data_IF_556691646379
#
_entry.id   IF_556691646379
#
_cell.length_a   1.000
_cell.length_b   1.000
_cell.length_c   1.000
_cell.angle_alpha   90.00
_cell.angle_beta   90.00
_cell.angle_gamma   90.00
#
_symmetry.space_group_name_H-M   'P 1'
#
loop_
_entity.id
_entity.type
_entity.pdbx_description
1 polymer ?
#
# COMPACT_ATOMS: atom_id res chain seq x y z
N UNK A 1 34.18 -26.65 12.78
CA UNK A 1 34.28 -27.08 11.72
C UNK A 1 32.86 -27.81 10.98
N UNK A 2 31.72 -27.22 10.32
CA UNK A 2 30.59 -27.85 10.44
C UNK A 2 30.29 -27.03 8.52
N UNK A 3 30.18 -28.71 7.74
CA UNK A 3 30.21 -28.28 6.39
C UNK A 3 29.55 -27.23 5.72
N UNK A 4 29.48 -26.44 4.77
CA UNK A 4 29.00 -25.75 3.83
C UNK A 4 28.58 -26.45 2.62
N UNK A 5 27.44 -27.64 2.65
CA UNK A 5 27.25 -27.72 0.92
C UNK A 5 27.47 -26.77 -0.21
N UNK A 6 27.94 -26.36 -0.86
CA UNK A 6 27.38 -25.57 -1.82
C UNK A 6 26.69 -26.40 -3.11
N UNK A 7 25.39 -26.03 -3.38
CA UNK A 7 24.58 -26.08 -3.97
C UNK A 7 25.33 -25.32 -5.38
N UNK A 8 25.87 -25.68 -5.93
CA UNK A 8 26.06 -25.02 -7.66
C UNK A 8 25.12 -26.40 -8.30
N UNK A 9 24.20 -25.51 -9.26
CA UNK A 9 23.32 -26.05 -10.28
C UNK A 9 22.61 -24.98 -10.87
N UNK A 10 23.44 -25.19 -11.86
CA UNK A 10 23.22 -24.15 -13.44
C UNK A 10 21.11 -24.71 -13.38
N UNK A 11 20.21 -23.34 -13.16
CA UNK A 11 18.92 -23.71 -13.32
C UNK A 11 18.96 -22.77 -14.93
N UNK A 12 18.40 -23.56 -15.89
CA UNK A 12 17.64 -23.28 -16.90
C UNK A 12 17.29 -21.87 -17.00
N UNK A 13 16.60 -21.06 -17.72
CA UNK A 13 15.98 -19.84 -17.55
C UNK A 13 14.24 -20.22 -18.18
N UNK A 14 13.81 -20.73 -17.11
CA UNK A 14 11.96 -20.36 -17.63
C UNK A 14 11.56 -18.77 -17.59
N UNK A 15 11.17 -18.42 -18.98
CA UNK A 15 10.88 -17.04 -18.97
C UNK A 15 9.69 -16.53 -18.49
N UNK A 16 9.24 -16.69 -17.48
CA UNK A 16 7.83 -16.69 -16.23
C UNK A 16 8.31 -16.85 -15.13
N UNK A 17 9.05 -16.46 -14.36
CA UNK A 17 9.35 -16.95 -13.00
C UNK A 17 10.03 -15.51 -12.21
N UNK A 18 9.29 -14.70 -11.42
CA UNK A 18 9.71 -13.19 -11.22
C UNK A 18 10.63 -13.72 -9.63
N UNK A 19 11.77 -13.74 -9.44
CA UNK A 19 12.41 -14.20 -7.88
C UNK A 19 12.14 -12.99 -7.10
N UNK A 20 10.74 -13.04 -6.25
CA UNK A 20 10.85 -11.98 -4.95
C UNK A 20 11.92 -12.71 -3.27
N UNK A 21 11.73 -12.20 -2.68
CA UNK A 21 12.89 -11.74 -1.27
C UNK A 21 12.24 -11.32 -0.43
N UNK A 22 11.99 -12.04 0.41
CA UNK A 22 11.42 -11.67 1.92
C UNK A 22 11.25 -12.25 3.12
N UNK A 23 11.04 -11.82 4.32
CA UNK A 23 11.43 -12.44 5.40
C UNK A 23 9.37 -12.95 5.85
N UNK A 24 9.47 -14.22 6.32
CA UNK A 24 8.44 -15.30 6.59
C UNK A 24 6.97 -15.32 6.55
N UNK A 25 6.57 -16.15 6.28
CA UNK A 25 5.10 -16.48 5.81
C UNK A 25 3.95 -17.26 6.53
N UNK A 26 3.02 -17.48 6.38
CA UNK A 26 1.61 -17.23 7.29
C UNK A 26 0.60 -17.73 5.44
N UNK A 27 -0.90 -18.38 6.19
CA UNK A 27 -1.38 -19.28 4.68
C UNK A 27 -2.87 -18.54 4.32
N UNK A 28 -3.01 -18.54 3.34
CA UNK A 28 -4.29 -17.85 2.90
C UNK A 28 -5.61 -18.85 3.20
N UNK A 29 -7.16 -17.60 3.87
CA UNK A 29 -8.37 -18.12 3.68
C UNK A 29 -8.93 -17.05 2.77
N UNK A 30 -10.03 -17.85 1.99
CA UNK A 30 -10.69 -16.81 0.71
C UNK A 30 -12.06 -16.46 1.60
N UNK A 31 -12.75 -16.10 1.27
CA UNK A 31 -14.53 -15.57 2.14
C UNK A 31 -15.48 -14.93 0.87
N UNK A 32 -16.32 -15.34 0.02
CA UNK A 32 -16.88 -15.03 -0.51
C UNK A 32 -18.43 -14.36 0.00
N UNK A 33 -18.37 -12.38 0.34
CA UNK A 33 -20.16 -12.74 0.26
C UNK A 33 -21.24 -13.03 -0.68
N UNK A 34 -21.79 -14.05 -0.14
CA UNK A 34 -23.37 -14.43 -0.85
C UNK A 34 -24.07 -14.22 -0.47
N UNK A 35 -24.90 -13.12 -1.65
CA UNK A 35 -26.44 -12.78 -1.94
C UNK A 35 -26.87 -13.58 -3.15
N UNK A 36 -27.63 -14.63 -2.59
CA UNK A 36 -27.98 -15.50 -3.37
C UNK A 36 -28.72 -14.62 -4.66
N UNK A 37 -28.58 -14.80 -6.18
CA UNK A 37 -29.03 -14.60 -7.14
C UNK A 37 -30.82 -14.80 -7.06
N UNK A 38 -31.16 -15.59 -6.42
CA UNK A 38 -32.84 -15.39 -5.88
C UNK A 38 -33.53 -14.59 -5.48
N UNK A 39 -32.36 -13.61 -4.54
CA UNK A 39 -33.05 -12.44 -3.18
C UNK A 39 -32.86 -11.65 -4.24
N UNK A 40 -32.69 -11.11 -4.93
CA UNK A 40 -32.35 -9.52 -5.92
C UNK A 40 -33.68 -9.93 -6.86
N UNK A 41 -33.67 -10.92 -7.55
CA UNK A 41 -34.88 -11.20 -8.79
C UNK A 41 -36.35 -11.23 -8.01
N UNK A 42 -36.55 -11.58 -6.17
CA UNK A 42 -37.67 -11.46 -5.84
C UNK A 42 -38.24 -10.12 -5.65
N UNK A 43 -36.89 -9.25 -5.19
CA UNK A 43 -37.51 -7.58 -5.36
C UNK A 43 -38.23 -7.38 -6.40
N UNK A 44 -37.10 -7.56 -7.45
CA UNK A 44 -37.64 -6.80 -8.67
C UNK A 44 -38.80 -6.94 -9.02
N UNK A 45 -39.45 -8.62 -9.07
CA UNK A 45 -40.67 -9.11 -9.70
C UNK A 45 -41.83 -8.21 -8.69
N UNK A 46 -41.77 -7.97 -7.41
CA UNK A 46 -42.70 -7.30 -6.80
C UNK A 46 -43.35 -5.91 -7.38
N UNK A 47 -42.17 -5.40 -8.18
CA UNK A 47 -42.58 -4.17 -8.11
C UNK A 47 -43.36 -3.75 -9.37
N UNK A 48 -43.15 -5.30 -10.48
CA UNK A 48 -43.46 -5.24 -12.25
C UNK A 48 -44.96 -5.64 -12.16
N UNK A 49 -45.29 -6.29 -11.26
CA UNK A 49 -46.82 -6.91 -10.79
C UNK A 49 -47.52 -5.60 -10.49
N UNK A 50 -47.56 -4.44 -10.48
CA UNK A 50 -48.62 -3.97 -10.59
C UNK A 50 -50.11 -4.22 -10.16
N UNK A 51 -50.76 -5.03 -9.02
CA UNK A 51 -51.92 -4.93 -8.69
C UNK A 51 -52.40 -4.56 -7.21
N UNK A 52 -53.61 -3.84 -7.02
CA UNK A 52 -54.25 -3.47 -5.95
C UNK A 52 -54.17 -2.18 -5.23
N UNK A 53 -54.64 -0.95 -5.20
CA UNK A 53 -55.01 0.16 -4.38
C UNK A 53 -55.44 -0.02 -2.79
N UNK A 54 -55.58 -1.16 -2.16
CA UNK A 54 -55.79 -1.57 -0.91
C UNK A 54 -54.42 -1.60 -0.22
N UNK A 55 -54.35 -0.35 0.40
CA UNK A 55 -53.36 0.29 0.92
C UNK A 55 -52.52 -0.83 2.36
N UNK A 56 -53.78 -1.42 2.67
CA UNK A 56 -53.89 -2.30 4.06
C UNK A 56 -53.12 -3.76 3.85
N UNK A 57 -52.77 -3.91 2.53
CA UNK A 57 -52.85 -5.61 2.14
C UNK A 57 -51.16 -5.09 2.09
N UNK A 58 -50.61 -3.74 1.16
CA UNK A 58 -49.48 -3.59 0.72
C UNK A 58 -48.79 -3.14 2.19
N UNK A 59 -48.87 -2.44 3.41
CA UNK A 59 -48.51 -2.38 4.42
C UNK A 59 -48.00 -3.81 5.61
N UNK A 60 -48.78 -4.62 5.23
CA UNK A 60 -49.10 -6.14 5.91
C UNK A 60 -47.98 -6.79 4.87
N UNK A 61 -47.88 -6.88 3.58
CA UNK A 61 -46.65 -7.25 2.75
C UNK A 61 -45.47 -6.37 3.00
N UNK A 62 -45.14 -4.89 3.50
CA UNK A 62 -43.90 -4.25 3.27
C UNK A 62 -43.72 -5.12 5.02
N UNK A 63 -44.44 -5.04 5.69
CA UNK A 63 -44.03 -5.45 7.04
C UNK A 63 -43.64 -6.78 7.57
N UNK A 64 -44.39 -7.55 6.63
CA UNK A 64 -43.58 -9.26 6.38
C UNK A 64 -42.15 -9.55 5.49
N UNK A 65 -41.48 -8.29 4.38
CA UNK A 65 -40.78 -8.12 4.25
C UNK A 65 -39.81 -7.82 5.13
N UNK A 66 -39.89 -6.48 5.86
CA UNK A 66 -38.99 -6.28 6.84
C UNK A 66 -38.38 -7.13 8.05
N UNK A 67 -39.73 -7.99 8.33
CA UNK A 67 -38.93 -9.24 9.24
C UNK A 67 -38.76 -9.90 8.75
N UNK A 68 -38.42 -10.35 7.29
CA UNK A 68 -37.89 -11.73 7.11
C UNK A 68 -36.52 -11.12 6.64
N UNK A 69 -36.10 -9.79 6.27
CA UNK A 69 -34.71 -9.29 5.98
C UNK A 69 -33.96 -8.47 7.26
N UNK A 70 -34.53 -8.84 8.59
CA UNK A 70 -33.36 -9.19 9.72
C UNK A 70 -33.01 -10.06 9.72
N UNK A 71 -32.11 -10.60 8.94
CA UNK A 71 -31.21 -11.73 8.76
C UNK A 71 -30.03 -10.82 9.15
N UNK A 72 -29.79 -11.32 10.65
CA UNK A 72 -28.73 -10.83 11.56
C UNK A 72 -27.51 -10.50 10.78
N UNK A 73 -27.11 -9.68 10.36
CA UNK A 73 -25.93 -8.78 10.63
C UNK A 73 -25.10 -9.07 11.21
N UNK A 74 -24.45 -10.72 11.27
CA UNK A 74 -23.84 -11.39 12.16
C UNK A 74 -22.19 -10.23 11.21
N UNK A 75 -21.66 -9.17 11.89
CA UNK A 75 -20.35 -8.67 11.84
C UNK A 75 -19.25 -9.98 11.49
N UNK A 76 -18.89 -10.44 10.87
CA UNK A 76 -17.69 -11.44 10.82
C UNK A 76 -16.65 -10.16 10.88
N UNK A 77 -16.56 -9.72 12.05
CA UNK A 77 -14.81 -8.79 12.20
C UNK A 77 -14.29 -10.18 12.90
N UNK A 78 -13.70 -10.94 11.74
CA UNK A 78 -12.33 -11.72 12.21
C UNK A 78 -11.61 -11.14 13.00
N UNK A 79 -11.61 -11.17 14.21
CA UNK A 79 -10.34 -9.79 15.16
C UNK A 79 -8.85 -10.49 14.56
N UNK A 80 -8.47 -9.43 13.98
CA UNK A 80 -7.00 -9.56 13.13
C UNK A 80 -6.01 -9.72 14.30
N UNK A 81 -4.91 -10.76 14.49
CA UNK A 81 -4.21 -11.11 15.34
C UNK A 81 -3.98 -9.69 16.14
N UNK A 82 -3.61 -9.53 17.01
CA UNK A 82 -3.18 -8.47 17.76
C UNK A 82 -1.79 -8.08 17.26
N UNK A 83 -1.37 -6.89 16.83
CA UNK A 83 0.20 -6.43 16.67
C UNK A 83 0.90 -6.73 17.69
N UNK A 84 1.85 -7.86 17.76
CA UNK A 84 2.62 -8.21 18.63
C UNK A 84 4.00 -7.19 18.95
N UNK A 85 4.58 -5.71 17.79
CA UNK A 85 5.02 -4.84 17.90
C UNK A 85 4.18 -3.59 18.73
N UNK A 86 4.96 -2.81 19.60
CA UNK A 86 4.23 -1.69 20.06
C UNK A 86 4.07 -0.62 18.81
N UNK A 87 3.26 0.18 18.46
CA UNK A 87 3.00 0.93 17.44
C UNK A 87 4.03 2.10 17.51
N UNK A 88 5.33 2.41 16.96
CA UNK A 88 6.18 3.27 16.85
C UNK A 88 5.93 4.07 15.59
N UNK A 89 5.22 6.04 16.28
CA UNK A 89 4.97 6.81 15.65
C UNK A 89 6.35 7.19 14.51
N UNK A 90 5.91 8.23 13.58
CA UNK A 90 6.77 8.67 12.60
C UNK A 90 7.34 10.39 13.27
N UNK A 91 8.86 10.12 12.80
CA UNK A 91 9.51 11.30 13.55
C UNK A 91 10.03 12.33 12.22
N UNK A 92 9.69 13.33 13.45
CA UNK A 92 9.73 14.62 12.21
C UNK A 92 11.60 14.77 11.89
N UNK A 93 11.77 14.74 10.53
CA UNK A 93 12.96 15.02 9.83
C UNK A 93 13.55 16.29 9.05
N UNK A 94 12.83 16.77 8.67
CA UNK A 94 13.12 18.34 8.54
C UNK A 94 11.97 18.66 7.28
N UNK A 95 12.21 20.12 6.51
CA UNK A 95 12.05 20.67 5.63
C UNK A 95 12.20 20.46 4.23
N UNK A 96 11.94 20.09 3.36
CA UNK A 96 11.94 19.67 1.82
C UNK A 96 11.67 20.36 0.60
N UNK A 97 12.31 21.11 -0.22
CA UNK A 97 11.89 21.30 -1.71
C UNK A 97 10.87 20.26 -2.71
N UNK A 98 9.48 19.70 -3.01
CA UNK A 98 8.82 19.36 -3.44
C UNK A 98 8.71 19.89 -5.11
N UNK A 99 9.49 19.74 -5.91
CA UNK A 99 9.57 20.01 -7.61
C UNK A 99 8.50 19.98 -8.41
N UNK A 100 7.82 18.67 -7.68
CA UNK A 100 6.92 17.96 -8.42
C UNK A 100 6.74 17.41 -9.60
N UNK A 101 7.92 17.42 -10.51
CA UNK A 101 8.40 16.83 -11.62
C UNK A 101 9.98 16.61 -11.53
N UNK A 102 10.47 15.57 -10.96
CA UNK A 102 9.95 14.17 -9.84
C UNK A 102 9.36 14.76 -8.92
N UNK A 103 8.43 14.61 -8.17
CA UNK A 103 8.03 14.64 -7.07
C UNK A 103 9.55 14.62 -5.81
N UNK A 104 9.41 14.91 -4.55
CA UNK A 104 10.06 14.92 -3.82
C UNK A 104 10.05 13.16 -3.13
N UNK A 105 8.79 13.02 -3.08
CA UNK A 105 8.23 11.64 -2.46
C UNK A 105 7.73 11.16 -3.56
N UNK A 106 7.82 10.02 -3.67
CA UNK A 106 7.69 9.33 -5.18
C UNK A 106 6.18 9.34 -5.43
N UNK A 107 5.26 8.96 -4.51
CA UNK A 107 3.88 8.83 -4.47
C UNK A 107 2.77 10.28 -3.70
N UNK A 108 1.97 11.08 -4.46
CA UNK A 108 1.13 11.56 -4.17
C UNK A 108 -0.28 10.62 -3.96
N UNK A 109 -0.65 10.58 -2.44
CA UNK A 109 -2.00 9.95 -2.36
C UNK A 109 -3.09 10.44 -2.58
N UNK A 110 -4.03 9.57 -2.76
CA UNK A 110 -5.53 9.87 -2.90
C UNK A 110 -6.23 10.44 -1.61
N UNK A 111 -5.49 10.89 -0.86
CA UNK A 111 -6.20 11.14 0.87
C UNK A 111 -7.26 12.67 0.64
N UNK A 112 -8.35 12.87 1.15
CA UNK A 112 -8.53 14.06 1.15
C UNK A 112 -7.65 14.91 2.01
N UNK A 113 -7.89 15.73 1.46
CA UNK A 113 -6.87 17.08 2.04
C UNK A 113 -8.03 18.22 2.96
N UNK A 114 -9.08 18.07 2.79
CA UNK A 114 -9.79 18.56 3.46
C UNK A 114 -9.94 19.08 5.16
N UNK A 115 -9.60 17.85 5.96
CA UNK A 115 -9.71 17.55 6.80
C UNK A 115 -8.12 16.78 7.42
N UNK A 116 -7.09 16.80 6.71
CA UNK A 116 -5.48 16.36 6.56
C UNK A 116 -5.37 17.05 8.46
N UNK A 117 -4.48 15.75 9.03
CA UNK A 117 -3.28 16.08 9.71
C UNK A 117 -2.32 15.01 9.86
N UNK A 118 -1.20 15.34 10.17
CA UNK A 118 0.30 14.81 10.18
C UNK A 118 -0.51 13.17 10.48
N UNK A 119 -0.97 13.31 11.41
CA UNK A 119 -1.60 11.20 11.75
C UNK A 119 -1.92 10.79 11.10
N UNK A 120 -2.62 11.07 10.11
CA UNK A 120 -3.82 10.53 8.49
C UNK A 120 -2.91 10.32 7.65
N UNK A 121 -1.74 11.33 7.53
CA UNK A 121 -0.77 10.55 6.67
C UNK A 121 0.31 10.12 6.52
N UNK A 122 0.88 10.24 7.68
CA UNK A 122 1.96 8.90 8.19
C UNK A 122 0.85 7.81 8.51
N UNK A 123 0.09 7.73 8.99
CA UNK A 123 -0.52 6.23 9.15
C UNK A 123 -0.90 5.60 8.30
N UNK A 124 -1.12 6.45 6.90
CA UNK A 124 -1.16 5.99 5.41
C UNK A 124 -0.20 5.76 4.99
N UNK A 125 0.59 6.42 5.07
CA UNK A 125 2.22 6.03 4.62
C UNK A 125 2.56 4.61 5.56
N UNK A 126 2.77 4.49 6.73
CA UNK A 126 3.02 3.49 7.54
C UNK A 126 2.16 2.39 7.24
N UNK A 127 0.85 2.38 6.81
CA UNK A 127 0.32 1.28 6.71
C UNK A 127 0.32 0.62 5.36
N UNK A 128 0.58 1.67 4.13
CA UNK A 128 1.54 0.95 2.94
C UNK A 128 3.18 0.80 2.91
N UNK A 129 3.34 0.71 3.97
CA UNK A 129 4.93 0.15 4.00
C UNK A 129 5.99 1.46 3.58
N UNK A 130 5.61 2.35 3.41
CA UNK A 130 6.40 3.91 3.22
C UNK A 130 7.40 3.97 4.35
N UNK A 131 8.76 4.46 3.89
CA UNK A 131 9.59 4.80 4.97
C UNK A 131 9.66 6.41 5.24
N UNK A 132 8.73 6.91 4.35
CA UNK A 132 8.81 8.57 4.68
C UNK A 132 6.94 9.16 4.37
N UNK A 133 6.64 9.75 5.00
CA UNK A 133 5.49 10.63 4.75
C UNK A 133 5.76 12.29 4.56
N UNK A 134 5.31 12.62 4.03
CA UNK A 134 5.63 14.26 3.68
C UNK A 134 3.41 14.78 3.58
N UNK A 135 3.69 16.08 3.97
CA UNK A 135 2.84 16.75 3.75
C UNK A 135 2.99 18.04 3.06
N UNK A 136 2.07 18.62 1.67
CA UNK A 136 2.47 19.44 1.26
C UNK A 136 1.13 20.38 1.24
N UNK A 137 1.16 22.23 0.68
CA UNK A 137 0.53 22.76 0.67
C UNK A 137 -1.04 22.37 1.93
N UNK A 138 -1.43 22.89 2.90
CA UNK A 138 -1.68 22.42 3.95
C UNK A 138 -2.82 20.94 4.01
N UNK A 139 -1.79 19.89 3.27
CA UNK A 139 -2.05 18.41 3.92
C UNK A 139 -2.56 17.97 2.71
N UNK A 140 -1.80 18.09 1.62
CA UNK A 140 -1.15 17.58 0.43
C UNK A 140 -0.66 15.75 0.77
N UNK A 141 -0.94 14.83 1.25
CA UNK A 141 -0.13 13.86 1.07
C UNK A 141 0.79 13.15 0.01
N UNK A 142 1.41 12.72 0.71
CA UNK A 142 2.95 11.97 -0.05
C UNK A 142 3.38 11.04 0.34
N UNK A 143 4.08 9.61 -0.12
CA UNK A 143 4.33 9.19 0.63
C UNK A 143 6.14 8.43 0.04
N UNK A 144 6.69 7.63 0.75
CA UNK A 144 8.06 7.62 -0.14
C UNK A 144 9.25 6.72 0.61
N UNK A 145 9.96 6.06 -0.62
CA UNK A 145 10.79 5.07 0.32
C UNK A 145 12.49 5.50 0.10
N UNK A 146 12.35 6.78 -0.40
CA UNK A 146 13.37 7.80 -0.77
C UNK A 146 13.26 8.86 -0.58
N UNK A 147 13.86 10.45 0.15
CA UNK A 147 14.09 11.50 -0.43
C UNK A 147 14.70 12.41 -1.61
N UNK A 148 14.00 12.37 -2.32
CA UNK A 148 14.61 13.21 -4.18
C UNK A 148 14.80 14.46 -3.96
N UNK A 149 14.14 15.17 -3.09
CA UNK A 149 14.23 16.80 -2.90
C UNK A 149 15.28 17.36 -1.88
N UNK A 150 16.16 18.14 -2.25
CA UNK A 150 16.79 18.96 -1.51
C UNK A 150 16.26 19.59 0.11
N UNK A 151 16.90 19.92 1.28
CA UNK A 151 16.40 20.15 2.04
C UNK A 151 16.21 21.50 1.89
N UNK A 152 15.50 22.38 2.55
CA UNK A 152 14.98 23.60 2.67
C UNK A 152 14.57 24.64 3.66
N UNK A 153 14.64 25.74 3.77
CA UNK A 153 14.32 26.10 5.37
C UNK A 153 13.13 25.98 6.11
N UNK A 154 13.74 25.37 7.27
CA UNK A 154 12.72 25.32 8.39
C UNK A 154 11.66 26.57 8.00
N UNK A 155 11.31 27.43 7.67
CA UNK A 155 10.67 28.45 7.77
C UNK A 155 9.94 28.67 6.70
N UNK A 156 10.13 27.75 5.76
CA UNK A 156 9.11 27.34 4.39
C UNK A 156 8.10 26.24 4.67
N UNK A 157 8.52 25.28 5.78
CA UNK A 157 7.27 24.53 6.53
C UNK A 157 6.38 25.64 7.55
N UNK A 158 5.62 26.01 6.69
CA UNK A 158 4.65 27.35 7.21
C UNK A 158 3.46 27.32 7.30
N UNK A 159 2.90 26.23 6.69
CA UNK A 159 1.32 26.66 6.26
C UNK A 159 0.69 25.40 7.18
N UNK A 160 -0.64 25.86 7.80
CA UNK A 160 -0.83 24.85 8.91
C UNK A 160 -1.57 23.77 8.47
N UNK A 161 -2.34 22.59 9.16
CA UNK A 161 -2.57 21.65 8.27
C UNK A 161 -4.51 21.54 8.02
N UNK A 162 -4.99 21.04 7.29
CA UNK A 162 -6.21 21.33 7.44
C UNK A 162 -7.27 21.42 8.37
N UNK A 163 -6.82 20.02 8.83
CA UNK A 163 -7.83 18.96 9.69
C UNK A 163 -6.99 19.65 11.59
N UNK A 164 -6.14 19.98 11.43
CA UNK A 164 -5.39 20.62 12.71
C UNK A 164 -4.82 21.92 12.46
N UNK A 165 -4.90 23.39 12.62
CA UNK A 165 -4.11 24.38 13.12
C UNK A 165 -3.20 24.63 13.92
N UNK A 166 -2.67 23.89 14.77
CA UNK A 166 -2.09 23.92 15.81
C UNK A 166 -0.34 22.89 15.22
N UNK A 167 -0.77 22.00 13.81
CA UNK A 167 -0.10 21.35 13.17
C UNK A 167 0.55 22.21 11.85
N UNK A 168 1.68 21.52 11.83
CA UNK A 168 2.47 22.39 10.24
C UNK A 168 2.26 21.18 9.06
N UNK A 169 2.17 21.69 7.94
CA UNK A 169 1.93 20.69 7.19
C UNK A 169 2.42 21.27 5.32
N UNK A 170 4.06 21.41 5.65
CA UNK A 170 4.30 21.97 4.66
C UNK A 170 4.61 23.19 4.16
N UNK A 171 4.35 23.86 2.76
CA UNK A 171 3.99 24.88 2.47
C UNK A 171 4.04 24.61 0.43
N UNK A 172 4.16 25.71 0.25
CA UNK A 172 3.74 25.83 -1.23
C UNK A 172 5.23 25.29 -2.15
N UNK A 173 5.06 23.82 -2.47
CA UNK A 173 5.79 23.06 -3.59
C UNK A 173 7.35 22.88 -2.27
N UNK A 174 6.89 22.88 -1.29
CA UNK A 174 7.40 22.62 0.27
C UNK A 174 6.69 21.51 1.12
N UNK A 175 7.45 20.31 1.32
CA UNK A 175 7.38 18.98 2.30
C UNK A 175 7.49 19.35 4.06
N UNK A 176 6.71 19.31 4.54
CA UNK A 176 7.40 18.77 5.66
C UNK A 176 7.48 17.21 5.70
N UNK A 177 8.52 16.26 6.04
CA UNK A 177 8.74 15.09 6.14
C UNK A 177 8.76 14.42 7.46
N UNK A 178 8.18 13.44 7.39
CA UNK A 178 8.42 12.62 8.71
C UNK A 178 9.08 11.21 8.15
N UNK A 179 9.94 10.55 9.36
CA UNK A 179 10.36 9.17 9.05
C UNK A 179 9.92 8.02 10.18
N UNK A 180 9.58 6.88 9.34
CA UNK A 180 9.38 5.68 10.07
C UNK A 180 10.43 4.64 10.72
N UNK A 181 10.65 5.16 12.05
CA UNK A 181 12.00 4.42 12.78
C UNK A 181 12.08 3.31 12.81
N UNK A 182 11.36 2.54 12.65
CA UNK A 182 11.58 1.14 12.15
C UNK A 182 12.23 0.69 11.15
N UNK A 183 12.56 1.43 9.98
CA UNK A 183 13.40 0.72 8.85
C UNK A 183 14.80 0.98 9.24
N UNK A 184 15.15 -0.11 9.21
CA UNK A 184 16.66 0.52 9.28
C UNK A 184 17.65 1.46 8.53
N UNK A 185 18.65 1.78 8.91
CA UNK A 185 19.30 2.92 8.32
C UNK A 185 20.08 2.38 7.08
N UNK A 186 20.04 3.03 5.72
CA UNK A 186 20.17 2.46 4.35
C UNK A 186 21.77 2.23 4.34
N UNK A 187 22.57 3.24 5.21
CA UNK A 187 24.07 3.35 5.16
C UNK A 187 24.35 1.76 5.81
N UNK A 188 24.01 0.92 6.57
CA UNK A 188 24.15 -0.21 6.94
C UNK A 188 24.07 -1.32 6.64
N UNK A 189 22.98 -1.43 5.59
CA UNK A 189 22.55 -2.48 4.63
C UNK A 189 23.08 -2.75 3.32
N UNK A 190 23.35 -4.05 3.30
CA UNK A 190 24.49 -4.64 2.07
C UNK A 190 24.08 -5.56 0.63
N UNK A 191 24.16 -5.53 -0.30
CA UNK A 191 23.13 -6.23 -1.33
C UNK A 191 23.24 -7.59 -1.33
N UNK A 192 24.50 -8.28 -0.03
CA UNK A 192 24.16 -9.83 0.50
C UNK A 192 23.69 -9.63 1.38
N UNK A 193 22.50 -9.37 2.13
CA UNK A 193 21.41 -9.15 3.09
C UNK A 193 20.36 -9.38 2.08
N UNK A 194 19.55 -9.61 1.32
CA UNK A 194 18.79 -10.05 0.18
C UNK A 194 18.54 -11.46 -0.09
N UNK A 195 17.71 -11.78 1.12
CA UNK A 195 17.53 -13.28 0.92
C UNK A 195 16.08 -14.19 0.03
N UNK A 196 16.50 -14.75 -1.39
CA UNK A 196 15.67 -15.18 -1.63
C UNK A 196 14.47 -15.90 -1.11
N UNK A 197 13.00 -15.45 -1.48
CA UNK A 197 12.12 -15.69 -1.49
C UNK A 197 11.31 -17.02 -2.82
N UNK A 198 11.80 -16.62 -3.86
CA UNK A 198 11.72 -17.51 -4.76
C UNK A 198 10.47 -17.03 -5.88
N UNK A 199 9.84 -17.67 -6.47
CA UNK A 199 8.66 -16.67 -8.05
C UNK A 199 7.69 -16.79 -7.58
N UNK A 200 6.67 -15.70 -7.86
CA UNK A 200 5.60 -15.14 -7.13
C UNK A 200 5.12 -14.26 -9.22
N UNK A 201 3.88 -14.66 -9.13
CA UNK A 201 3.16 -13.98 -10.34
C UNK A 201 3.05 -12.99 -10.15
N UNK A 202 3.38 -11.92 -11.36
CA UNK A 202 2.65 -10.61 -11.84
C UNK A 202 1.74 -10.85 -12.47
N UNK A 203 0.73 -10.21 -11.98
CA UNK A 203 -0.64 -10.47 -12.88
C UNK A 203 -0.71 -8.67 -12.76
N UNK A 204 -0.49 -8.08 -14.14
CA UNK A 204 -0.36 -6.60 -14.12
C UNK A 204 -2.13 -6.13 -14.54
N UNK A 205 -2.96 -7.03 -14.93
CA UNK A 205 -4.41 -6.73 -14.67
C UNK A 205 -4.91 -6.80 -13.19
N UNK A 206 -4.76 -7.37 -12.20
CA UNK A 206 -5.30 -6.79 -10.65
C UNK A 206 -4.04 -6.12 -10.19
N UNK A 207 -2.78 -5.99 -10.34
CA UNK A 207 -2.31 -5.22 -10.19
C UNK A 207 -0.50 -5.65 -9.82
N UNK A 208 0.72 -5.22 -9.82
CA UNK A 208 1.59 -5.73 -10.11
C UNK A 208 2.19 -6.04 -8.53
N UNK A 209 2.83 -7.07 -8.90
CA UNK A 209 3.29 -8.06 -7.56
C UNK A 209 4.28 -7.07 -6.93
N UNK A 210 5.22 -5.85 -7.65
CA UNK A 210 6.32 -4.96 -6.96
C UNK A 210 4.97 -3.64 -7.62
N UNK A 211 5.10 -2.39 -6.93
CA UNK A 211 4.47 -1.03 -7.03
C UNK A 211 5.27 -0.61 -8.06
N UNK A 212 6.78 -0.09 -7.81
CA UNK A 212 7.40 0.62 -8.04
C UNK A 212 8.60 0.19 -9.05
N UNK A 213 9.05 0.79 -9.73
CA UNK A 213 9.88 0.51 -11.25
C UNK A 213 11.29 0.95 -11.13
N UNK A 214 12.39 0.06 -10.70
CA UNK A 214 13.35 1.21 -11.17
C UNK A 214 14.30 1.28 -12.73
N UNK A 215 14.22 2.38 -12.96
CA UNK A 215 14.83 2.81 -14.85
C UNK A 215 16.41 2.52 -14.61
N UNK A 216 16.52 0.94 -15.10
CA UNK A 216 17.97 0.57 -15.79
C UNK A 216 17.95 0.03 -16.78
N UNK A 217 18.92 0.49 -17.28
CA UNK A 217 19.89 -0.32 -18.55
C UNK A 217 19.46 -2.24 -18.36
N UNK A 218 18.58 -2.69 -19.48
CA UNK A 218 17.85 -4.05 -19.61
C UNK A 218 19.27 -4.58 -20.53
N UNK A 219 20.03 -4.22 -21.26
CA UNK A 219 21.02 -5.37 -21.79
C UNK A 219 22.19 -5.16 -21.17
N UNK A 220 22.51 -4.75 -19.71
CA UNK A 220 23.28 -4.79 -18.52
C UNK A 220 22.72 -5.37 -17.15
N UNK A 221 21.42 -5.76 -17.32
CA UNK A 221 21.06 -6.44 -16.21
C UNK A 221 21.57 -7.16 -15.21
N UNK A 222 21.56 -7.73 -13.85
CA UNK A 222 21.87 -8.77 -13.15
C UNK A 222 20.74 -8.58 -12.06
N UNK A 223 20.54 -9.68 -10.81
CA UNK A 223 19.75 -9.94 -10.04
C UNK A 223 20.92 -8.75 -9.10
N UNK A 224 21.88 -8.72 -9.11
CA UNK A 224 22.73 -8.03 -8.01
C UNK A 224 22.57 -6.40 -8.31
N UNK A 225 22.84 -6.27 -9.44
CA UNK A 225 22.38 -5.06 -10.14
C UNK A 225 21.37 -4.19 -9.58
N UNK A 226 20.22 -4.89 -10.11
CA UNK A 226 18.80 -4.77 -8.96
C UNK A 226 18.82 -4.37 -7.79
N UNK A 227 19.05 -6.02 -7.23
CA UNK A 227 19.53 -5.31 -5.73
C UNK A 227 20.16 -3.88 -4.99
N UNK A 228 21.15 -3.53 -6.03
CA UNK A 228 22.07 -2.56 -5.20
C UNK A 228 21.14 -1.44 -6.21
N UNK A 229 20.30 -1.40 -6.67
CA UNK A 229 19.11 -0.29 -7.31
C UNK A 229 18.22 0.00 -6.30
N UNK A 230 17.59 -1.11 -5.82
CA UNK A 230 16.36 -1.36 -4.49
C UNK A 230 16.92 -0.60 -3.40
N UNK A 231 18.58 -0.85 -3.28
CA UNK A 231 19.22 -0.90 -1.92
C UNK A 231 19.43 0.79 -1.92
N UNK A 232 19.80 1.25 -2.79
CA UNK A 232 20.12 2.62 -2.64
C UNK A 232 18.97 3.63 -2.96
N UNK A 233 18.20 3.32 -3.62
CA UNK A 233 16.68 3.80 -3.26
C UNK A 233 15.73 3.22 -1.80
N UNK A 234 16.44 2.82 -1.66
CA UNK A 234 15.86 2.68 0.13
C UNK A 234 14.28 1.15 -0.12
N UNK A 235 14.78 0.57 -1.01
CA UNK A 235 13.98 -0.40 -0.73
C UNK A 235 13.89 -1.35 -0.48
N UNK A 236 12.95 -2.58 0.56
CA UNK A 236 13.68 -3.53 1.41
C UNK A 236 13.19 -4.83 0.29
N UNK A 237 12.58 -4.72 -0.96
CA UNK A 237 12.64 -5.50 -2.16
C UNK A 237 12.99 -5.50 -2.68
N UNK A 238 13.16 -6.73 -3.82
CA UNK A 238 13.55 -6.56 -5.38
C UNK A 238 13.08 -7.73 -5.72
N UNK A 239 12.34 -7.11 -7.27
CA UNK A 239 12.58 -8.42 -7.88
C UNK A 239 12.86 -8.07 -9.72
N UNK A 240 13.28 -9.28 -10.05
CA UNK A 240 13.63 -9.11 -11.37
C UNK A 240 12.12 -9.77 -12.70
N UNK A 241 12.09 -9.69 -13.16
CA UNK A 241 10.69 -9.73 -14.39
C UNK A 241 11.45 -9.67 -15.65
N UNK A 242 11.13 -10.71 -16.58
CA UNK A 242 11.64 -10.78 -18.38
C UNK A 242 13.12 -9.91 -18.59
N UNK A 243 13.99 -10.57 -17.68
CA UNK A 243 15.79 -9.95 -18.06
C UNK A 243 16.04 -8.78 -17.81
N UNK A 244 15.17 -7.94 -17.59
CA UNK A 244 15.06 -6.25 -17.76
C UNK A 244 13.87 -5.53 -17.16
N UNK A 245 13.07 -6.04 -16.62
CA UNK A 245 11.92 -5.44 -16.25
C UNK A 245 11.77 -5.08 -14.54
N UNK A 246 12.11 -4.08 -13.79
CA UNK A 246 11.97 -4.34 -12.63
C UNK A 246 10.45 -4.15 -11.46
N UNK A 247 10.65 -4.52 -10.67
CA UNK A 247 9.25 -4.37 -9.88
C UNK A 247 9.14 -4.11 -8.22
N UNK A 248 8.89 -3.37 -7.62
CA UNK A 248 9.55 -3.01 -6.36
C UNK A 248 8.26 -2.91 -5.38
N UNK A 249 8.00 -3.36 -4.00
CA UNK A 249 7.13 -3.46 -3.79
C UNK A 249 6.64 -1.80 -2.47
N UNK A 250 5.95 -1.03 -3.16
CA UNK A 250 4.74 -0.18 -1.72
C UNK A 250 4.02 -1.41 -0.95
N UNK A 251 3.82 -2.19 -0.08
CA UNK A 251 2.84 -2.86 0.46
C UNK A 251 1.11 -2.23 -0.04
N UNK A 252 0.91 -2.37 -0.95
CA UNK A 252 -0.39 -2.29 -1.46
C UNK A 252 -1.20 -2.88 -0.21
N UNK A 253 -2.21 -2.49 0.84
CA UNK A 253 -2.91 -3.44 1.48
C UNK A 253 -4.29 -3.89 0.74
N UNK A 254 -4.15 -5.30 0.45
CA UNK A 254 -5.09 -5.78 -0.44
C UNK A 254 -5.88 -5.48 -1.26
N UNK A 255 -5.51 -5.51 -2.73
CA UNK A 255 -6.75 -4.85 -3.88
C UNK A 255 -6.81 -6.43 -4.18
N UNK A 256 -8.11 -6.98 -4.46
CA UNK A 256 -8.76 -8.46 -4.19
C UNK A 256 -8.28 -9.08 -5.43
#
# INVERSE_FOLDING_TARGET
MANKSRFSSRLEISPSCLLLYHSLGIPHVSSTSSLSPAVIMAVFTLHAAGVSRDTALMKLLQTLVVALTVGSALATQIPRPPCLVPFEPFEYTGCFMDPGSPPALEWRTLLDQNAMTIEICTAYCKGNSNRYAGLSYYGVCYCGMSIQGPRADEGECNLPCSGNKDQICGGDNILSVWEDPTFPPISEATVDEFDALGCWTDESGAGRALAYRQDMDASTMTNKKCQQKCLEGGYPLAGTEFAGMLSVVLSAPWGE
#
